data_IF_922313492542
#
_entry.id   IF_922313492542
#
_cell.length_a   1.000
_cell.length_b   1.000
_cell.length_c   1.000
_cell.angle_alpha   90.00
_cell.angle_beta   90.00
_cell.angle_gamma   90.00
#
_symmetry.space_group_name_H-M   'P 1'
#
loop_
_entity.id
_entity.type
_entity.pdbx_description
1 polymer ?
#
# COMPACT_ATOMS: atom_id res chain seq x y z
N UNK A 1 -4.46 -7.82 24.48
CA UNK A 1 -4.05 -6.21 24.60
C UNK A 1 -4.43 -5.36 23.55
N UNK A 2 -5.45 -4.59 23.69
CA UNK A 2 -6.14 -3.77 22.64
C UNK A 2 -5.45 -2.25 23.11
N UNK A 3 -4.73 -1.69 21.76
CA UNK A 3 -4.24 -0.21 21.70
C UNK A 3 -5.16 0.43 21.86
N UNK A 4 -5.90 1.30 22.08
CA UNK A 4 -7.11 1.99 21.99
C UNK A 4 -6.36 3.18 21.06
N UNK A 5 -7.30 3.29 19.77
CA UNK A 5 -6.74 4.56 18.95
C UNK A 5 -7.79 5.89 19.46
N UNK A 6 -6.53 6.94 20.12
CA UNK A 6 -7.04 8.20 20.21
C UNK A 6 -7.28 8.80 19.60
N UNK A 7 -8.61 9.16 18.81
CA UNK A 7 -9.56 10.55 17.95
C UNK A 7 -9.20 11.60 18.77
N UNK A 8 -8.18 12.18 18.34
CA UNK A 8 -8.43 13.77 18.61
C UNK A 8 -9.94 15.01 18.21
N UNK A 9 -10.47 15.16 19.42
CA UNK A 9 -11.63 16.03 19.06
C UNK A 9 -10.71 17.36 18.65
N UNK A 10 -10.86 17.91 17.26
CA UNK A 10 -10.96 19.04 16.43
C UNK A 10 -11.77 20.40 17.04
N UNK A 11 -10.92 21.59 17.54
CA UNK A 11 -11.76 22.82 17.93
C UNK A 11 -12.18 22.41 19.62
N UNK A 12 -11.34 23.52 20.21
CA UNK A 12 -11.88 23.57 22.20
C UNK A 12 -12.47 24.68 21.64
N UNK A 13 -13.49 24.52 23.15
CA UNK A 13 -14.07 25.14 24.00
C UNK A 13 -13.19 25.30 25.18
N UNK A 14 -13.09 26.66 26.02
CA UNK A 14 -12.08 26.55 26.66
C UNK A 14 -12.74 25.86 28.05
N UNK A 15 -12.21 25.45 29.36
CA UNK A 15 -12.91 25.21 30.57
C UNK A 15 -12.54 26.15 31.24
N UNK A 16 -13.54 26.58 31.74
CA UNK A 16 -14.02 27.61 33.01
C UNK A 16 -14.14 26.99 34.15
N UNK A 17 -13.81 26.87 35.42
CA UNK A 17 -14.00 26.31 36.67
C UNK A 17 -15.11 26.82 37.07
N UNK A 18 -15.59 26.05 38.20
CA UNK A 18 -16.26 26.55 39.56
C UNK A 18 -18.21 26.43 39.14
N UNK A 19 -18.74 26.87 40.08
CA UNK A 19 -20.20 25.61 40.55
C UNK A 19 -21.22 26.83 40.35
N UNK A 20 -22.28 26.17 39.81
CA UNK A 20 -23.85 26.98 39.42
C UNK A 20 -24.99 25.49 39.56
N UNK A 21 -25.44 25.18 40.21
CA UNK A 21 -26.99 24.56 39.97
C UNK A 21 -27.59 25.02 38.96
N UNK A 22 -27.69 24.13 38.20
CA UNK A 22 -28.80 23.95 36.97
C UNK A 22 -29.28 22.77 36.64
N UNK A 23 -30.53 22.09 37.40
CA UNK A 23 -30.38 20.61 37.16
C UNK A 23 -30.76 19.93 35.51
N UNK A 24 -29.99 19.14 35.59
CA UNK A 24 -30.63 18.39 34.14
C UNK A 24 -32.42 17.96 34.10
N UNK A 25 -32.77 18.83 33.41
CA UNK A 25 -33.75 18.22 32.92
C UNK A 25 -33.59 16.98 32.03
N UNK A 26 -34.50 16.11 32.62
CA UNK A 26 -35.16 14.58 32.10
C UNK A 26 -35.33 14.32 30.59
N UNK A 27 -35.16 14.09 29.65
CA UNK A 27 -35.63 14.07 28.10
C UNK A 27 -36.92 14.23 27.95
N UNK A 28 -37.60 14.21 29.09
CA UNK A 28 -39.54 13.60 29.15
C UNK A 28 -39.74 15.56 29.25
N UNK A 29 -39.12 16.10 29.90
CA UNK A 29 -39.35 17.72 29.79
C UNK A 29 -39.22 18.54 28.63
N UNK A 30 -38.05 18.00 27.90
CA UNK A 30 -37.88 19.05 26.70
C UNK A 30 -39.04 18.63 25.61
N UNK A 31 -39.92 17.73 25.80
CA UNK A 31 -41.21 17.39 24.98
C UNK A 31 -42.19 18.31 24.98
N UNK A 32 -42.31 18.80 26.11
CA UNK A 32 -43.21 20.22 26.42
C UNK A 32 -42.67 21.50 26.18
N UNK A 33 -41.90 21.53 25.73
CA UNK A 33 -41.81 23.37 25.13
C UNK A 33 -41.72 22.96 23.67
N UNK A 34 -43.26 22.79 23.58
CA UNK A 34 -43.70 23.06 21.84
C UNK A 34 -43.86 24.41 21.99
N UNK A 35 -43.38 25.35 21.14
CA UNK A 35 -43.66 26.49 20.71
C UNK A 35 -43.66 26.44 19.10
N UNK A 36 -44.62 26.86 19.04
CA UNK A 36 -45.04 26.92 16.67
C UNK A 36 -43.89 27.72 16.31
N UNK A 37 -42.88 28.11 17.15
CA UNK A 37 -41.46 29.01 16.14
C UNK A 37 -40.38 28.22 15.96
N UNK A 38 -40.34 27.69 16.72
CA UNK A 38 -39.02 26.78 16.80
C UNK A 38 -39.25 25.50 16.14
N UNK A 39 -39.72 25.02 15.23
CA UNK A 39 -39.66 23.93 14.46
C UNK A 39 -37.38 23.64 14.31
N UNK A 40 -36.97 22.51 15.38
CA UNK A 40 -35.93 22.05 15.58
C UNK A 40 -36.14 20.94 14.76
N UNK A 41 -35.84 21.07 13.22
CA UNK A 41 -35.44 20.00 12.02
C UNK A 41 -34.68 19.25 13.03
N UNK A 42 -34.87 18.17 13.73
CA UNK A 42 -34.05 16.85 13.83
C UNK A 42 -33.50 16.75 12.49
N UNK A 43 -32.48 17.27 12.39
CA UNK A 43 -31.63 16.70 10.96
C UNK A 43 -31.35 14.96 11.11
N UNK A 44 -32.26 15.05 10.56
CA UNK A 44 -32.44 13.04 10.23
C UNK A 44 -30.50 13.01 9.69
N UNK A 45 -30.10 11.84 10.97
CA UNK A 45 -28.16 11.73 10.70
C UNK A 45 -28.90 10.80 9.46
N UNK A 46 -28.73 10.73 8.01
CA UNK A 46 -28.28 9.62 6.89
C UNK A 46 -27.33 8.92 7.91
N UNK A 47 -26.99 7.56 7.91
CA UNK A 47 -25.75 7.08 8.24
C UNK A 47 -24.99 7.16 6.75
N UNK A 48 -23.88 8.51 7.21
CA UNK A 48 -23.31 8.83 6.00
C UNK A 48 -22.32 6.76 5.27
N UNK A 49 -23.01 6.44 4.25
CA UNK A 49 -22.59 5.60 3.60
C UNK A 49 -21.18 5.98 3.52
N UNK A 50 -19.92 5.40 3.89
CA UNK A 50 -18.79 5.85 3.50
C UNK A 50 -18.20 4.78 2.60
N UNK A 51 -18.24 5.52 1.37
CA UNK A 51 -18.19 4.71 -0.30
C UNK A 51 -16.44 5.13 -0.20
N UNK A 52 -15.71 4.75 0.68
CA UNK A 52 -14.34 4.29 -0.04
C UNK A 52 -13.99 3.92 -0.82
N UNK A 53 -13.81 4.40 -2.38
CA UNK A 53 -12.59 3.81 -3.15
C UNK A 53 -11.25 3.98 -3.24
N UNK A 54 -11.15 2.61 -2.98
CA UNK A 54 -9.55 2.38 -2.65
C UNK A 54 -8.94 2.12 -4.25
N UNK A 55 -7.78 2.84 -4.01
CA UNK A 55 -7.05 2.27 -5.59
C UNK A 55 -7.16 1.34 -5.58
N UNK A 56 -7.11 0.87 -6.88
CA UNK A 56 -6.60 -0.93 -7.47
C UNK A 56 -4.92 -1.25 -7.13
N UNK A 57 -4.46 -2.17 -6.59
CA UNK A 57 -3.29 -2.43 -6.36
C UNK A 57 -2.63 -3.59 -7.83
N UNK A 58 -3.20 -3.93 -8.95
CA UNK A 58 -3.18 -4.77 -10.14
C UNK A 58 -2.97 -4.10 -11.35
N UNK A 59 -2.13 -4.45 -12.22
CA UNK A 59 -1.59 -4.16 -13.38
C UNK A 59 -1.63 -4.71 -14.56
N UNK A 60 -1.75 -4.89 -15.21
CA UNK A 60 -2.03 -5.56 -16.58
C UNK A 60 -3.41 -6.35 -16.74
N UNK A 61 -3.27 -7.19 -17.99
CA UNK A 61 -4.25 -7.80 -18.28
C UNK A 61 -4.22 -9.32 -18.57
N UNK A 62 -3.75 -10.12 -18.95
CA UNK A 62 -3.20 -11.39 -19.15
C UNK A 62 -2.33 -11.44 -18.00
N UNK A 63 -1.06 -10.64 -18.33
CA UNK A 63 -0.18 -10.66 -16.83
C UNK A 63 -0.48 -9.80 -16.31
N UNK A 64 -0.79 -10.52 -14.86
CA UNK A 64 -1.27 -9.44 -13.90
C UNK A 64 -0.55 -9.69 -12.92
N UNK A 65 -0.54 -8.59 -12.01
CA UNK A 65 0.54 -8.08 -11.72
C UNK A 65 -0.02 -7.46 -10.12
N UNK A 66 0.04 -7.72 -8.71
CA UNK A 66 -0.81 -7.89 -7.58
C UNK A 66 0.44 -7.03 -6.96
N UNK A 67 0.20 -5.95 -6.40
CA UNK A 67 1.54 -5.23 -5.35
C UNK A 67 0.96 -5.41 -4.18
N UNK A 68 1.68 -5.86 -3.03
CA UNK A 68 1.30 -5.62 -1.60
C UNK A 68 2.48 -5.26 -0.54
N UNK A 69 1.72 -5.48 0.37
CA UNK A 69 2.63 -4.58 1.83
C UNK A 69 3.07 -3.37 1.71
N UNK A 70 3.06 -2.74 3.10
CA UNK A 70 3.55 -1.59 3.40
C UNK A 70 5.21 -1.64 3.89
N UNK A 71 6.04 -0.68 3.23
CA UNK A 71 7.46 0.29 4.13
C UNK A 71 8.14 -0.32 5.17
N UNK A 72 6.91 -0.35 6.41
CA UNK A 72 6.84 -0.36 8.01
C UNK A 72 6.27 -1.83 8.28
N UNK A 73 5.46 -2.60 7.74
CA UNK A 73 4.49 -3.85 7.78
C UNK A 73 5.75 -5.19 7.68
N UNK A 74 5.50 -6.38 7.79
CA UNK A 74 6.04 -7.18 7.96
C UNK A 74 7.09 -7.87 6.75
N UNK A 75 6.35 -6.98 5.68
CA UNK A 75 6.91 -7.10 4.18
C UNK A 75 6.82 -6.48 3.24
N UNK A 76 7.08 -7.07 2.12
CA UNK A 76 6.53 -6.22 0.54
C UNK A 76 6.10 -7.32 -0.20
N UNK A 77 5.39 -7.25 -1.14
CA UNK A 77 5.87 -8.47 -2.40
C UNK A 77 5.25 -8.29 -3.48
N UNK A 78 4.38 -9.41 -4.95
CA UNK A 78 3.70 -9.47 -5.63
C UNK A 78 3.09 -10.52 -5.83
N UNK A 79 1.81 -11.07 -6.35
CA UNK A 79 1.10 -11.76 -6.74
C UNK A 79 1.34 -11.56 -8.28
N UNK A 80 2.24 -12.61 -8.98
CA UNK A 80 1.78 -12.58 -10.85
C UNK A 80 0.89 -13.54 -10.99
N UNK A 81 0.00 -13.30 -11.65
CA UNK A 81 -0.99 -13.94 -12.69
C UNK A 81 -0.72 -14.18 -13.55
N UNK A 82 -1.01 -14.83 -14.90
CA UNK A 82 -1.17 -15.61 -16.26
C UNK A 82 0.52 -15.61 -16.62
N UNK A 83 1.28 -16.22 -15.57
CA UNK A 83 2.10 -16.30 -15.99
C UNK A 83 2.41 -18.22 -16.96
N UNK A 84 2.93 -18.46 -17.81
CA UNK A 84 3.06 -19.20 -18.75
C UNK A 84 3.82 -20.49 -17.85
N UNK A 85 3.27 -22.03 -18.01
CA UNK A 85 4.12 -23.00 -17.17
C UNK A 85 5.12 -23.58 -17.91
N UNK A 86 5.59 -24.34 -17.22
CA UNK A 86 7.28 -24.68 -17.75
C UNK A 86 8.05 -23.81 -18.30
N UNK A 87 7.75 -22.33 -17.55
CA UNK A 87 9.15 -21.53 -17.37
C UNK A 87 10.13 -21.52 -16.33
N UNK A 88 11.41 -22.50 -16.94
CA UNK A 88 12.48 -22.48 -15.77
C UNK A 88 12.70 -20.70 -14.32
N UNK A 89 12.31 -20.97 -13.43
CA UNK A 89 12.24 -19.98 -12.69
C UNK A 89 12.75 -20.04 -11.07
N UNK A 90 13.72 -19.65 -10.91
CA UNK A 90 14.05 -19.26 -9.32
C UNK A 90 14.49 -18.01 -8.76
N UNK A 91 14.54 -17.66 -7.34
CA UNK A 91 14.37 -16.63 -6.99
C UNK A 91 16.02 -15.92 -7.19
N UNK A 92 16.96 -16.57 -7.62
CA UNK A 92 17.96 -15.83 -8.59
C UNK A 92 17.77 -15.08 -9.58
N UNK A 93 17.27 -15.18 -10.52
CA UNK A 93 16.67 -14.66 -11.36
C UNK A 93 16.11 -13.66 -11.03
N UNK A 94 15.07 -13.21 -9.92
CA UNK A 94 14.72 -12.12 -9.48
C UNK A 94 15.99 -11.40 -8.54
N UNK A 95 16.60 -11.62 -7.92
CA UNK A 95 17.33 -11.41 -7.23
C UNK A 95 18.67 -10.28 -8.11
N UNK A 96 18.95 -10.69 -9.16
CA UNK A 96 19.55 -10.24 -9.72
C UNK A 96 18.95 -8.01 -10.03
N UNK A 97 18.02 -8.20 -10.66
CA UNK A 97 17.08 -6.66 -10.90
C UNK A 97 16.98 -5.94 -9.39
N UNK A 98 16.24 -6.95 -8.18
CA UNK A 98 16.46 -6.32 -6.85
C UNK A 98 18.05 -5.83 -6.30
N UNK A 99 18.65 -6.25 -6.72
CA UNK A 99 20.01 -5.96 -5.97
C UNK A 99 20.33 -4.76 -6.44
N UNK A 100 19.70 -4.69 -7.91
CA UNK A 100 20.45 -3.30 -8.89
C UNK A 100 19.68 -2.37 -8.31
N UNK A 101 18.08 -2.84 -7.65
CA UNK A 101 17.17 -1.43 -7.05
C UNK A 101 17.76 -1.23 -5.37
N UNK A 102 18.31 -1.79 -4.74
CA UNK A 102 18.33 -1.79 -3.47
C UNK A 102 19.08 -0.41 -3.40
N UNK A 103 18.88 -0.08 -2.26
CA UNK A 103 18.75 1.48 -1.54
C UNK A 103 20.47 0.87 -0.96
N UNK A 104 20.70 2.23 -0.30
CA UNK A 104 22.52 2.31 -0.32
C UNK A 104 23.47 2.43 -0.73
N UNK A 105 23.26 2.15 -2.08
CA UNK A 105 24.31 1.98 -3.27
C UNK A 105 25.44 3.27 -3.07
N UNK A 106 24.58 4.25 -3.01
CA UNK A 106 25.59 5.38 -3.03
C UNK A 106 25.50 6.09 -1.79
N UNK A 107 26.15 7.16 -1.30
CA UNK A 107 26.00 8.54 0.03
C UNK A 107 24.83 9.07 -0.29
N UNK A 108 24.70 8.97 -0.91
CA UNK A 108 22.91 10.00 -1.48
C UNK A 108 22.01 9.25 -1.21
N UNK A 109 22.03 7.97 -1.28
CA UNK A 109 20.31 7.19 -1.05
C UNK A 109 20.33 6.91 0.24
N UNK A 110 19.23 6.59 0.53
CA UNK A 110 18.69 6.30 2.28
C UNK A 110 19.56 5.18 2.83
N UNK A 111 19.80 5.88 4.32
CA UNK A 111 20.68 4.97 4.94
C UNK A 111 20.46 3.56 5.36
N UNK A 112 18.99 2.75 5.13
CA UNK A 112 19.05 1.51 6.01
C UNK A 112 19.50 0.53 4.33
N UNK A 113 20.06 -0.45 5.05
CA UNK A 113 20.22 -1.87 4.65
C UNK A 113 19.79 -2.84 4.56
N UNK A 114 18.51 -2.65 3.74
CA UNK A 114 17.88 -3.70 3.26
C UNK A 114 18.51 -4.21 2.47
N UNK A 115 18.48 -5.99 2.66
CA UNK A 115 19.27 -6.94 1.69
C UNK A 115 18.14 -7.43 0.16
N UNK A 116 16.64 -6.61 0.81
CA UNK A 116 15.99 -6.88 -0.92
C UNK A 116 16.08 -8.29 -1.03
N UNK A 117 15.85 -9.90 -0.29
CA UNK A 117 16.07 -11.05 -0.48
C UNK A 117 14.36 -11.26 -0.80
N UNK A 118 14.66 -11.62 -1.79
CA UNK A 118 13.04 -12.29 -2.36
C UNK A 118 13.05 -13.66 -1.77
N UNK A 119 11.89 -14.45 -1.60
CA UNK A 119 11.22 -15.43 -1.68
C UNK A 119 9.77 -16.13 -2.53
N UNK A 120 10.43 -16.78 -3.55
CA UNK A 120 8.75 -17.55 -3.97
C UNK A 120 8.05 -18.57 -3.04
N UNK A 121 7.00 -18.04 -2.72
CA UNK A 121 5.57 -18.95 -2.01
C UNK A 121 5.26 -19.85 -3.25
N UNK A 122 4.85 -19.43 -3.99
CA UNK A 122 4.15 -20.20 -4.83
C UNK A 122 3.93 -20.26 -6.55
N UNK A 123 3.66 -21.23 -7.29
CA UNK A 123 3.59 -20.83 -8.62
C UNK A 123 4.64 -21.51 -9.29
N UNK A 124 5.44 -22.11 -8.56
CA UNK A 124 6.59 -22.73 -8.94
C UNK A 124 6.97 -23.93 -8.44
N UNK A 125 7.30 -25.08 -8.83
CA UNK A 125 7.38 -26.15 -8.28
C UNK A 125 8.62 -27.18 -9.07
N UNK A 126 9.43 -28.13 -8.34
CA UNK A 126 10.68 -28.26 -8.85
C UNK A 126 11.96 -27.01 -10.03
N UNK A 127 11.63 -25.51 -9.75
CA UNK A 127 12.25 -25.20 -10.28
C UNK A 127 11.88 -24.51 -11.67
N UNK A 128 10.71 -24.82 -12.30
CA UNK A 128 9.76 -24.42 -12.91
C UNK A 128 8.71 -24.02 -12.73
N UNK A 129 7.87 -22.91 -13.32
CA UNK A 129 6.49 -22.59 -13.06
C UNK A 129 4.91 -23.09 -13.45
N UNK A 130 4.06 -23.63 -12.77
CA UNK A 130 3.12 -24.16 -12.74
C UNK A 130 2.11 -23.58 -13.73
N UNK A 131 2.30 -22.24 -14.15
CA UNK A 131 1.10 -21.86 -14.58
C UNK A 131 -0.17 -21.29 -13.57
N UNK A 132 0.03 -21.53 -12.24
CA UNK A 132 -0.82 -21.07 -11.00
C UNK A 132 -0.45 -19.96 -10.39
N UNK A 133 -0.97 -19.15 -10.13
CA UNK A 133 -0.11 -17.41 -9.73
C UNK A 133 0.93 -17.73 -8.93
N UNK A 134 1.70 -17.09 -9.22
CA UNK A 134 3.05 -16.78 -8.21
C UNK A 134 3.51 -15.54 -7.27
N UNK A 135 3.83 -15.82 -6.09
CA UNK A 135 3.47 -15.22 -4.96
C UNK A 135 5.40 -14.51 -4.72
N UNK A 136 5.39 -13.81 -4.80
CA UNK A 136 6.75 -13.25 -4.43
C UNK A 136 6.88 -12.44 -2.95
N UNK A 137 7.86 -12.70 -1.85
CA UNK A 137 7.67 -11.87 -0.74
C UNK A 137 8.80 -11.42 -0.55
N UNK A 138 9.32 -10.27 -0.06
CA UNK A 138 10.72 -10.06 0.42
C UNK A 138 10.17 -9.10 1.60
N UNK A 139 10.62 -9.87 3.01
CA UNK A 139 10.86 -9.33 4.10
C UNK A 139 11.52 -8.18 4.33
N UNK A 140 10.48 -7.38 5.35
CA UNK A 140 11.23 -6.06 5.75
C UNK A 140 12.06 -5.82 6.69
N UNK A 141 13.49 -6.02 7.08
CA UNK A 141 14.38 -6.34 7.70
C UNK A 141 15.24 -4.67 8.82
N UNK A 142 14.64 -3.57 8.27
CA UNK A 142 15.20 -2.58 9.21
C UNK A 142 14.13 -1.46 9.49
N UNK A 143 12.91 -2.45 10.13
CA UNK A 143 11.85 -1.29 10.93
C UNK A 143 12.11 -0.65 11.64
N UNK A 144 12.76 0.29 11.84
CA UNK A 144 12.65 1.21 13.05
C UNK A 144 11.71 2.34 12.80
N UNK A 145 10.74 1.30 14.06
CA UNK A 145 9.57 2.19 14.82
C UNK A 145 9.82 3.63 15.38
N UNK A 146 10.73 4.21 15.44
CA UNK A 146 11.06 5.11 16.99
C UNK A 146 11.35 6.27 16.55
N UNK A 147 12.16 6.26 14.62
CA UNK A 147 12.63 7.74 14.59
C UNK A 147 11.82 8.46 13.60
N UNK A 148 10.04 8.06 13.94
CA UNK A 148 9.28 8.68 13.47
C UNK A 148 8.43 9.53 14.20
N UNK A 149 8.89 9.53 15.57
CA UNK A 149 7.94 10.14 16.41
C UNK A 149 7.32 11.72 16.11
N UNK A 150 8.47 12.49 15.60
CA UNK A 150 7.75 13.85 15.44
C UNK A 150 7.06 14.24 14.06
N UNK A 151 6.85 12.82 13.19
CA UNK A 151 6.08 12.99 11.94
C UNK A 151 4.50 12.77 12.18
N UNK A 152 4.36 12.59 13.61
CA UNK A 152 3.02 12.31 14.10
C UNK A 152 2.11 13.60 14.03
N UNK A 153 3.18 14.78 14.17
CA UNK A 153 2.53 15.92 14.53
C UNK A 153 2.21 17.30 13.06
N UNK A 154 3.06 16.84 12.04
CA UNK A 154 3.28 17.33 10.55
C UNK A 154 3.63 16.56 9.60
N UNK A 155 2.18 16.87 8.50
CA UNK A 155 2.89 16.58 7.06
C UNK A 155 4.05 16.96 6.78
N UNK A 156 4.56 15.67 5.56
CA UNK A 156 5.98 16.00 5.18
C UNK A 156 5.76 16.57 3.55
N UNK A 157 5.77 17.90 3.48
CA UNK A 157 6.60 18.51 2.21
C UNK A 157 6.26 17.19 0.91
N UNK A 158 5.55 17.46 -0.37
CA UNK A 158 5.92 16.26 -1.56
C UNK A 158 5.65 15.03 -0.69
N UNK A 159 5.53 14.49 0.09
CA UNK A 159 4.64 13.58 0.85
C UNK A 159 3.17 12.91 1.05
N UNK A 160 2.96 11.85 0.31
CA UNK A 160 1.20 11.40 0.11
C UNK A 160 0.65 11.71 1.58
N UNK A 161 1.03 12.24 2.85
CA UNK A 161 0.75 11.96 4.14
C UNK A 161 -0.88 12.52 4.38
N UNK A 162 -0.74 14.09 3.79
CA UNK A 162 -1.98 14.55 3.74
C UNK A 162 -3.15 13.72 2.85
N UNK A 163 -2.88 13.60 1.74
CA UNK A 163 -3.58 12.76 0.53
C UNK A 163 -4.46 11.73 1.11
N UNK A 164 -2.98 10.68 1.93
CA UNK A 164 -3.75 9.50 2.70
C UNK A 164 -5.19 9.72 4.12
N UNK A 165 -4.32 10.65 4.48
CA UNK A 165 -5.44 11.19 5.67
C UNK A 165 -6.50 11.77 5.46
N UNK A 166 -6.65 12.52 4.15
CA UNK A 166 -7.76 13.19 3.75
C UNK A 166 -8.92 11.94 3.38
N UNK A 167 -8.19 10.90 2.21
CA UNK A 167 -8.71 9.86 1.83
C UNK A 167 -9.52 8.57 2.51
N UNK A 168 -8.94 8.38 3.53
CA UNK A 168 -8.58 7.24 4.61
C UNK A 168 -9.08 7.24 5.40
N UNK A 169 -8.81 8.49 6.24
CA UNK A 169 -8.85 8.85 7.54
C UNK A 169 -7.81 7.87 8.21
N UNK A 170 -7.11 7.68 7.76
CA UNK A 170 -6.04 6.31 8.46
C UNK A 170 -4.33 7.03 7.73
N UNK A 171 -3.51 7.02 9.04
CA UNK A 171 -2.43 7.47 8.39
C UNK A 171 -1.32 6.59 9.17
N UNK A 172 -0.09 5.97 8.08
CA UNK A 172 1.14 5.31 8.80
C UNK A 172 1.90 6.35 9.21
N UNK A 173 1.61 6.41 10.61
CA UNK A 173 3.04 7.39 11.31
C UNK A 173 4.29 7.19 11.00
N UNK A 174 4.45 5.68 10.92
CA UNK A 174 5.83 4.74 11.24
C UNK A 174 6.71 5.02 10.03
N UNK A 175 6.16 5.80 8.61
CA UNK A 175 6.58 5.74 7.38
C UNK A 175 5.48 6.51 6.05
N UNK A 176 5.86 6.12 4.98
CA UNK A 176 5.23 6.30 3.78
C UNK A 176 4.27 5.11 3.73
N UNK A 177 3.99 3.98 4.79
CA UNK A 177 2.87 3.12 4.31
C UNK A 177 3.17 2.45 2.97
N UNK A 178 1.67 2.26 2.28
CA UNK A 178 1.54 1.77 0.96
C UNK A 178 2.20 3.05 -0.21
N UNK A 179 2.28 4.32 0.23
CA UNK A 179 3.33 5.10 -0.76
C UNK A 179 4.88 5.43 -0.86
N UNK A 180 5.30 4.22 -0.09
CA UNK A 180 6.61 3.88 -0.16
C UNK A 180 7.27 3.76 -1.50
N UNK A 181 8.49 3.76 -1.78
CA UNK A 181 9.65 3.73 -2.98
C UNK A 181 9.57 1.93 -2.80
N UNK A 182 9.14 1.60 -1.30
CA UNK A 182 8.82 -0.54 -1.17
C UNK A 182 8.45 -1.18 -1.96
N UNK A 183 7.35 -0.15 -2.23
CA UNK A 183 6.39 -0.73 -3.09
C UNK A 183 6.78 -1.19 -4.46
N UNK A 184 7.63 -0.80 -5.24
CA UNK A 184 8.48 -0.94 -6.48
C UNK A 184 9.20 -2.28 -6.39
N UNK A 185 9.76 -3.04 -5.19
CA UNK A 185 10.31 -4.36 -4.88
C UNK A 185 8.76 -4.87 -5.71
N UNK A 186 7.60 -5.14 -5.56
CA UNK A 186 7.01 -5.78 -5.92
C UNK A 186 6.67 -5.76 -8.09
N UNK A 187 7.08 -4.78 -8.28
CA UNK A 187 6.94 -4.60 -9.82
C UNK A 187 8.22 -4.78 -10.32
N UNK A 188 9.80 -4.97 -9.52
CA UNK A 188 11.26 -5.09 -9.50
C UNK A 188 11.01 -6.98 -9.88
N UNK A 189 10.30 -7.58 -9.04
CA UNK A 189 10.05 -9.08 -9.04
C UNK A 189 9.01 -9.35 -10.36
N UNK A 190 8.10 -9.10 -10.41
CA UNK A 190 7.34 -9.21 -11.62
C UNK A 190 8.22 -8.78 -12.77
N UNK A 191 8.91 -7.80 -13.40
CA UNK A 191 9.46 -7.14 -14.37
C UNK A 191 10.60 -8.29 -14.64
N UNK A 192 11.58 -8.54 -13.76
CA UNK A 192 12.23 -9.75 -14.02
C UNK A 192 11.33 -11.04 -14.53
N UNK A 193 10.72 -11.51 -13.67
CA UNK A 193 9.56 -13.14 -14.50
C UNK A 193 9.13 -12.10 -16.05
N UNK A 194 8.90 -11.50 -16.18
CA UNK A 194 8.47 -10.60 -17.24
C UNK A 194 9.25 -10.67 -18.52
N UNK A 195 10.77 -10.69 -18.40
CA UNK A 195 11.91 -10.22 -18.80
C UNK A 195 12.22 -11.61 -19.19
N UNK A 196 12.08 -12.80 -18.61
CA UNK A 196 12.27 -14.04 -18.92
C UNK A 196 11.73 -14.11 -19.57
N UNK A 197 10.01 -14.45 -19.57
CA UNK A 197 9.22 -14.46 -20.63
C UNK A 197 9.57 -14.03 -21.99
N UNK A 198 9.72 -12.78 -22.23
CA UNK A 198 9.83 -12.24 -23.45
C UNK A 198 11.30 -12.51 -23.78
N UNK A 199 12.03 -12.95 -22.71
CA UNK A 199 13.71 -13.59 -23.60
C UNK A 199 13.16 -14.93 -24.55
N UNK A 200 12.59 -15.63 -23.36
CA UNK A 200 11.96 -16.81 -23.96
C UNK A 200 11.43 -17.33 -25.23
N UNK A 201 10.20 -16.49 -24.98
CA UNK A 201 9.35 -16.71 -26.42
C UNK A 201 9.45 -15.41 -27.34
N UNK A 202 10.02 -14.15 -27.43
CA UNK A 202 10.08 -13.07 -28.15
C UNK A 202 11.82 -13.09 -28.75
N UNK A 203 12.45 -13.93 -27.71
CA UNK A 203 14.23 -13.97 -28.53
C UNK A 203 14.48 -12.02 -27.96
N UNK A 204 13.91 -11.57 -27.21
CA UNK A 204 13.81 -9.98 -26.87
C UNK A 204 14.92 -9.72 -25.83
N UNK A 205 15.73 -9.05 -25.84
CA UNK A 205 16.66 -8.70 -24.40
C UNK A 205 16.87 -7.52 -24.16
N UNK A 206 16.04 -7.40 -22.51
CA UNK A 206 15.76 -6.30 -22.15
C UNK A 206 17.06 -5.61 -21.36
N UNK A 207 17.43 -4.97 -21.77
CA UNK A 207 19.13 -4.36 -20.64
C UNK A 207 18.69 -3.73 -19.41
N UNK A 208 18.05 -2.40 -19.61
CA UNK A 208 17.66 -1.90 -18.44
C UNK A 208 16.20 -1.63 -18.52
N UNK A 209 15.50 -1.60 -16.73
CA UNK A 209 14.98 -1.23 -16.67
C UNK A 209 14.64 -0.47 -15.31
N UNK A 210 14.76 1.09 -15.98
CA UNK A 210 14.48 1.67 -14.69
C UNK A 210 12.86 2.05 -14.18
N UNK A 211 13.20 2.53 -13.02
CA UNK A 211 11.76 2.00 -11.95
C UNK A 211 10.93 2.70 -12.47
N UNK A 212 10.84 3.85 -13.35
CA UNK A 212 9.26 4.48 -14.04
C UNK A 212 9.19 3.72 -15.24
N UNK A 213 9.17 2.32 -15.86
CA UNK A 213 9.41 2.13 -16.96
C UNK A 213 8.58 0.67 -17.44
N UNK A 214 8.76 -0.13 -15.97
CA UNK A 214 8.23 -0.91 -15.36
C UNK A 214 6.84 -1.88 -15.63
N UNK A 215 6.02 -0.68 -15.96
CA UNK A 215 4.53 -1.10 -16.39
C UNK A 215 4.30 -1.38 -17.57
N UNK A 216 5.03 -0.61 -18.41
CA UNK A 216 5.44 -0.81 -20.26
C UNK A 216 5.46 -2.34 -20.31
N UNK A 217 6.98 -2.71 -19.45
CA UNK A 217 6.99 -4.04 -20.01
C UNK A 217 5.89 -5.33 -19.48
N UNK A 218 5.20 -4.95 -18.73
CA UNK A 218 4.20 -5.96 -18.33
C UNK A 218 3.23 -5.87 -19.18
N UNK A 219 2.75 -5.00 -19.68
CA UNK A 219 1.89 -4.79 -20.79
C UNK A 219 2.35 -5.23 -22.37
N UNK A 220 3.72 -5.21 -22.58
CA UNK A 220 4.36 -6.13 -23.29
C UNK A 220 4.88 -7.34 -23.47
N UNK A 221 5.09 -7.94 -21.85
CA UNK A 221 4.71 -9.47 -22.33
C UNK A 221 3.62 -9.75 -22.06
N UNK A 222 2.14 -9.40 -21.40
CA UNK A 222 1.01 -9.80 -21.60
C UNK A 222 0.23 -9.41 -23.17
N UNK A 223 0.95 -8.91 -24.33
CA UNK A 223 0.96 -8.74 -25.44
C UNK A 223 1.45 -10.16 -26.22
N UNK A 224 2.65 -10.43 -25.78
CA UNK A 224 3.64 -11.72 -26.44
C UNK A 224 2.65 -12.70 -25.95
N UNK A 225 2.78 -12.53 -24.52
CA UNK A 225 1.57 -14.16 -24.45
C UNK A 225 0.28 -14.53 -25.03
N UNK A 226 -0.57 -13.28 -25.40
CA UNK A 226 -1.76 -13.08 -26.08
C UNK A 226 -1.81 -13.82 -27.46
N UNK A 227 -0.14 -13.78 -28.17
CA UNK A 227 -0.31 -13.50 -29.39
C UNK A 227 0.27 -15.05 -29.65
N UNK A 228 0.33 -15.42 -28.43
CA UNK A 228 1.04 -17.00 -29.05
C UNK A 228 0.15 -18.10 -27.88
N UNK A 229 -1.52 -17.70 -28.02
CA UNK A 229 -2.49 -18.36 -27.61
C UNK A 229 -3.08 -18.68 -29.39
#
# INVERSE_FOLDING_TARGET
MASSLYTKSFLGAASLDGPSRFGFLQPSEIRKLSSPVLRVSTLRSHPQKLEIQAVGSTYGTYFRVTTYGESHGGGVGCVIDGCPPRLPLSEADMQLDLDRRRPGQSRITTPRKETDTCRIYSGVAEGVTTGSPIMVKVPNTDQRGHDYSEMSLAYRPSHADATYDFKYGVRSVQGGGRSSARETIGRVAAGAVAKKILKQFSRTEVRHLAVGWRLSLIKCCAKVLHAHE
#
